data_IF_334153223555
#
_entry.id   IF_334153223555
#
_cell.length_a   1.000
_cell.length_b   1.000
_cell.length_c   1.000
_cell.angle_alpha   90.00
_cell.angle_beta   90.00
_cell.angle_gamma   90.00
#
_symmetry.space_group_name_H-M   'P 1'
#
loop_
_entity.id
_entity.type
_entity.pdbx_description
1 polymer ?
#
# COMPACT_ATOMS: atom_id res chain seq x y z
N UNK A 1 11.60 1.70 20.48
CA UNK A 1 11.32 0.76 19.98
C UNK A 1 9.51 0.80 18.90
N UNK A 2 9.70 1.68 18.17
CA UNK A 2 9.31 1.76 17.34
C UNK A 2 9.17 1.21 15.96
N UNK A 3 8.30 -0.30 15.76
CA UNK A 3 7.93 -0.66 14.37
C UNK A 3 7.75 0.39 13.29
N UNK A 4 8.83 0.89 12.70
CA UNK A 4 8.56 1.57 11.87
C UNK A 4 7.25 1.55 11.01
N UNK A 5 6.47 1.80 10.54
CA UNK A 5 4.98 1.77 9.60
C UNK A 5 5.59 2.15 8.62
N UNK A 6 4.91 1.62 7.21
CA UNK A 6 5.47 2.18 6.11
C UNK A 6 5.06 3.53 5.82
N UNK A 7 3.96 3.89 6.80
CA UNK A 7 3.15 5.28 6.51
C UNK A 7 3.07 5.56 8.01
N UNK A 8 3.81 6.63 8.90
CA UNK A 8 3.20 7.45 10.01
C UNK A 8 2.11 7.51 10.42
N UNK A 9 1.24 7.55 11.54
CA UNK A 9 0.38 8.26 11.86
C UNK A 9 -0.62 9.26 10.55
N UNK A 10 0.51 10.21 10.65
CA UNK A 10 0.08 11.67 9.83
C UNK A 10 0.03 11.84 8.06
N UNK A 11 1.16 10.65 7.54
CA UNK A 11 0.79 9.88 6.16
C UNK A 11 -0.10 9.20 5.87
N UNK A 12 -0.97 8.45 7.07
CA UNK A 12 -1.86 7.38 6.91
C UNK A 12 -3.24 8.66 6.85
N UNK A 13 -3.21 9.78 8.29
CA UNK A 13 -4.27 10.18 7.61
C UNK A 13 -4.41 11.37 6.21
N UNK A 14 -3.10 11.36 5.57
CA UNK A 14 -3.38 12.20 4.38
C UNK A 14 -3.48 11.33 3.12
N UNK A 15 -3.32 9.51 3.26
CA UNK A 15 -3.74 8.73 2.60
C UNK A 15 -5.32 8.64 2.55
N UNK A 16 -5.86 8.65 3.80
CA UNK A 16 -7.02 8.40 4.31
C UNK A 16 -8.01 9.28 3.27
N UNK A 17 -7.60 10.72 3.67
CA UNK A 17 -8.14 11.73 3.12
C UNK A 17 -8.42 11.77 1.54
N UNK A 18 -7.25 11.70 1.36
CA UNK A 18 -6.95 11.99 -0.38
C UNK A 18 -7.89 10.65 -0.95
N UNK A 19 -8.19 9.28 -0.49
CA UNK A 19 -8.84 8.01 -0.83
C UNK A 19 -10.76 8.28 -0.69
N UNK A 20 -10.75 9.12 0.48
CA UNK A 20 -12.01 9.46 0.52
C UNK A 20 -13.17 10.67 -0.14
N UNK A 21 -11.77 11.53 -0.55
CA UNK A 21 -12.04 12.53 -1.57
C UNK A 21 -12.37 12.64 -2.99
N UNK A 22 -11.91 11.10 -3.24
CA UNK A 22 -11.95 10.09 -4.35
C UNK A 22 -13.47 9.96 -4.54
N UNK A 23 -13.71 8.96 -3.28
CA UNK A 23 -15.03 8.19 -3.24
C UNK A 23 -15.14 8.05 -1.64
N UNK A 24 -16.72 8.34 -1.70
CA UNK A 24 -16.76 8.41 0.00
C UNK A 24 -17.23 6.56 0.20
N UNK A 25 -16.18 6.04 1.43
CA UNK A 25 -15.89 4.57 1.66
C UNK A 25 -16.02 4.47 2.89
N UNK A 26 -16.16 3.34 3.06
CA UNK A 26 -16.03 2.60 4.61
C UNK A 26 -14.92 2.20 5.31
N UNK A 27 -14.03 1.80 5.97
CA UNK A 27 -13.37 1.62 6.39
C UNK A 27 -12.30 0.27 6.01
N UNK A 28 -13.07 -0.82 5.84
CA UNK A 28 -12.39 -1.82 5.18
C UNK A 28 -12.84 -1.85 3.34
N UNK A 29 -13.15 -0.84 3.10
CA UNK A 29 -12.62 -0.36 1.68
C UNK A 29 -11.60 0.12 1.21
N UNK A 30 -11.43 1.27 2.41
CA UNK A 30 -10.34 2.27 2.58
C UNK A 30 -8.92 1.18 2.80
N UNK A 31 -9.01 0.08 3.22
CA UNK A 31 -7.89 -1.29 3.56
C UNK A 31 -7.58 -1.61 2.49
N UNK A 32 -8.77 -2.25 1.40
CA UNK A 32 -8.31 -3.15 0.50
C UNK A 32 -8.13 -1.93 -0.63
N UNK A 33 -8.45 -0.60 -0.85
CA UNK A 33 -8.11 0.10 -2.14
C UNK A 33 -6.07 0.41 -1.60
N UNK A 34 -5.97 0.50 -0.26
CA UNK A 34 -4.33 0.61 -0.15
C UNK A 34 -4.11 -0.66 -0.35
N UNK A 35 -4.09 -1.83 0.08
CA UNK A 35 -3.64 -2.79 -0.53
C UNK A 35 -3.58 -3.27 -1.82
N UNK A 36 -4.81 -2.50 -2.26
CA UNK A 36 -4.51 -3.17 -4.12
C UNK A 36 -3.64 -2.21 -5.00
N UNK A 37 -3.55 -0.87 -4.66
CA UNK A 37 -2.86 0.21 -4.82
C UNK A 37 -1.21 -0.09 -4.43
N UNK A 38 -0.70 -1.05 -3.30
CA UNK A 38 0.57 -1.37 -3.17
C UNK A 38 0.93 -3.21 -3.41
N UNK A 39 -0.15 -3.41 -4.85
CA UNK A 39 -0.35 -4.69 -4.92
C UNK A 39 0.23 -5.96 -3.87
N UNK A 40 -0.59 -5.38 -2.70
CA UNK A 40 -0.73 -6.25 -1.78
C UNK A 40 0.50 -6.07 -0.63
N UNK A 41 1.20 -5.26 -1.19
CA UNK A 41 2.78 -5.02 -0.10
C UNK A 41 2.47 -4.37 1.28
N UNK A 42 1.67 -3.54 1.33
CA UNK A 42 1.05 -2.69 2.35
C UNK A 42 -0.56 -3.06 2.85
N UNK A 43 -0.93 -3.71 3.59
CA UNK A 43 -2.31 -3.38 4.17
C UNK A 43 -2.24 -2.99 5.98
N UNK A 44 -2.79 -2.35 6.15
CA UNK A 44 -2.81 -1.87 7.31
C UNK A 44 -3.82 -2.51 7.90
N UNK A 45 -3.73 -2.44 9.49
CA UNK A 45 -4.79 -3.39 9.99
C UNK A 45 -5.89 -2.58 10.54
N UNK A 46 -7.31 -3.26 10.55
CA UNK A 46 -8.35 -2.12 11.69
C UNK A 46 -8.19 -1.16 13.02
N UNK A 47 -7.18 -1.47 13.32
CA UNK A 47 -6.45 -0.89 14.42
C UNK A 47 -5.20 -0.07 14.32
N UNK A 48 -5.36 0.35 12.95
CA UNK A 48 -4.52 1.48 12.40
C UNK A 48 -5.43 2.90 11.85
N UNK A 49 -6.31 1.70 10.91
CA UNK A 49 -7.43 2.82 10.25
C UNK A 49 -8.07 3.62 11.00
N UNK A 50 -9.16 2.79 12.02
CA UNK A 50 -10.17 3.36 12.26
C UNK A 50 -9.90 4.50 13.85
N UNK A 51 -8.89 4.58 13.99
CA UNK A 51 -8.60 5.63 14.57
C UNK A 51 -8.35 7.27 14.18
N UNK A 52 -7.59 6.65 12.84
CA UNK A 52 -6.87 7.61 11.78
C UNK A 52 -8.40 8.31 11.11
N UNK A 53 -9.20 7.41 10.89
CA UNK A 53 -11.00 7.62 10.39
C UNK A 53 -11.38 8.58 11.64
N UNK A 54 -11.56 8.23 13.03
CA UNK A 54 -11.96 9.19 13.71
C UNK A 54 -11.15 10.24 14.19
N UNK A 55 -10.22 10.31 14.07
CA UNK A 55 -9.10 11.71 14.22
C UNK A 55 -9.80 12.78 13.03
N UNK A 56 -9.81 12.15 11.67
CA UNK A 56 -10.10 13.21 10.66
C UNK A 56 -11.71 13.45 10.72
N UNK A 57 -12.69 12.75 11.26
CA UNK A 57 -14.10 12.92 11.82
C UNK A 57 -13.64 13.84 12.90
N UNK A 58 -13.13 14.25 14.02
CA UNK A 58 -13.30 14.70 15.29
C UNK A 58 -12.52 16.30 14.77
N UNK A 59 -11.43 16.29 13.66
CA UNK A 59 -10.90 17.69 13.25
C UNK A 59 -11.90 18.26 12.25
N UNK A 60 -12.94 17.73 12.12
CA UNK A 60 -13.71 18.23 10.80
C UNK A 60 -13.54 17.54 9.27
N UNK A 61 -11.97 17.14 9.34
CA UNK A 61 -11.95 16.35 7.78
C UNK A 61 -13.13 15.34 7.06
N UNK A 62 -13.61 14.65 7.42
CA UNK A 62 -14.43 13.43 7.66
C UNK A 62 -15.88 13.96 8.20
N UNK A 63 -16.70 13.61 7.41
CA UNK A 63 -18.06 13.07 8.22
C UNK A 63 -18.43 12.00 8.18
N UNK A 64 -19.22 10.87 8.85
CA UNK A 64 -19.34 10.00 8.74
C UNK A 64 -21.65 9.68 8.54
N UNK A 65 -21.77 8.68 8.02
CA UNK A 65 -23.21 8.21 7.71
C UNK A 65 -23.42 6.84 8.41
N UNK A 66 -24.68 6.72 9.52
CA UNK A 66 -24.65 4.94 9.05
C UNK A 66 -25.17 4.68 7.95
N UNK A 67 -24.42 3.65 7.43
CA UNK A 67 -25.15 2.95 5.98
C UNK A 67 -25.16 1.37 6.79
N UNK A 68 -26.50 0.90 6.94
CA UNK A 68 -26.65 -0.41 7.72
C UNK A 68 -25.95 -0.26 9.01
N UNK A 69 -24.97 -1.51 9.60
CA UNK A 69 -24.75 -1.59 10.78
C UNK A 69 -22.74 -1.01 10.20
N UNK A 70 -22.89 -0.06 8.83
CA UNK A 70 -21.60 0.17 8.98
C UNK A 70 -21.54 1.64 8.67
N UNK A 71 -19.88 2.45 9.09
CA UNK A 71 -20.25 3.18 8.49
C UNK A 71 -19.56 4.10 7.39
N UNK A 72 -19.83 5.12 7.04
CA UNK A 72 -19.37 5.53 5.40
C UNK A 72 -18.69 6.98 5.92
N UNK A 73 -17.52 6.75 5.29
CA UNK A 73 -17.05 8.38 5.57
C UNK A 73 -17.07 8.83 4.32
N UNK A 74 -17.17 10.10 4.83
CA UNK A 74 -16.88 10.96 3.29
C UNK A 74 -16.31 12.78 3.74
N UNK A 75 -15.95 12.90 2.57
CA UNK A 75 -15.02 14.30 2.84
C UNK A 75 -15.81 15.49 3.13
N UNK A 76 -15.44 16.49 4.09
CA UNK A 76 -16.29 17.53 4.55
C UNK A 76 -15.63 18.87 3.28
N UNK A 77 -16.26 19.63 2.99
CA UNK A 77 -15.58 20.78 2.63
C UNK A 77 -14.46 21.66 3.19
N UNK A 78 -14.30 21.29 4.79
CA UNK A 78 -13.40 21.70 5.41
C UNK A 78 -12.08 20.94 4.99
N UNK A 79 -12.54 19.46 5.16
CA UNK A 79 -11.29 18.27 4.61
C UNK A 79 -11.07 18.59 3.07
N UNK A 80 -11.65 19.06 2.45
CA UNK A 80 -11.26 19.29 0.64
C UNK A 80 -10.64 20.38 0.33
N UNK A 81 -10.96 21.66 1.42
CA UNK A 81 -10.06 22.71 1.40
C UNK A 81 -8.30 22.44 2.11
N UNK A 82 -8.61 22.08 3.27
CA UNK A 82 -7.25 21.47 3.78
C UNK A 82 -6.83 20.71 2.84
N UNK A 83 -7.13 19.25 1.92
CA UNK A 83 -6.35 18.50 0.93
C UNK A 83 -6.28 19.77 0.06
N UNK A 84 -6.48 20.48 -0.62
CA UNK A 84 -6.24 21.22 -1.51
C UNK A 84 -5.30 22.70 -1.19
N UNK A 85 -4.99 22.49 0.01
CA UNK A 85 -3.99 23.65 0.03
C UNK A 85 -2.77 22.49 0.85
N UNK A 86 -2.50 21.59 0.57
CA UNK A 86 -1.46 20.77 0.98
C UNK A 86 -1.42 19.53 -0.23
N UNK A 87 -1.93 20.08 -1.58
CA UNK A 87 -2.08 18.63 -2.36
C UNK A 87 -0.99 18.37 -2.56
N UNK A 88 0.47 18.98 -3.03
CA UNK A 88 1.59 18.32 -3.19
C UNK A 88 2.37 17.45 -2.07
N UNK A 89 2.00 17.53 -0.99
CA UNK A 89 2.22 16.34 0.02
C UNK A 89 1.16 15.40 -0.23
N UNK A 90 0.09 15.23 -0.34
CA UNK A 90 -0.86 14.56 -0.51
C UNK A 90 -1.02 13.73 -1.77
N UNK A 91 -0.17 14.33 -2.67
CA UNK A 91 0.11 13.67 -4.16
C UNK A 91 1.52 12.32 -4.20
N UNK A 92 2.62 13.04 -3.46
CA UNK A 92 3.69 12.89 -3.32
C UNK A 92 3.53 11.33 -2.06
N UNK A 93 2.36 11.21 -1.40
CA UNK A 93 2.13 9.96 -0.53
C UNK A 93 1.38 9.57 -1.35
N UNK A 94 0.30 9.31 -2.05
CA UNK A 94 -0.80 8.66 -3.13
C UNK A 94 0.62 7.81 -4.23
N UNK A 95 1.75 8.68 -5.09
CA UNK A 95 2.57 8.46 -5.53
C UNK A 95 3.40 7.29 -4.80
N UNK A 96 4.30 7.62 -3.92
CA UNK A 96 4.63 6.29 -3.27
C UNK A 96 3.93 4.99 -3.03
N UNK A 97 2.92 4.98 -2.45
CA UNK A 97 1.90 3.92 -2.46
C UNK A 97 2.10 3.42 -4.13
N UNK A 98 1.41 4.23 -4.75
CA UNK A 98 1.33 3.29 -6.34
C UNK A 98 3.06 3.00 -6.64
N UNK A 99 4.19 3.72 -6.44
CA UNK A 99 5.02 3.13 -7.02
C UNK A 99 5.29 1.78 -6.13
N UNK A 100 5.43 1.64 -4.90
CA UNK A 100 5.24 0.40 -4.49
C UNK A 100 4.14 -0.75 -5.29
N UNK A 101 3.45 -0.30 -5.61
CA UNK A 101 2.10 -1.49 -6.38
C UNK A 101 3.19 -1.65 -7.72
N UNK A 102 3.27 -0.56 -8.68
CA UNK A 102 4.30 -0.87 -9.73
C UNK A 102 5.38 -1.66 -9.96
N UNK A 103 6.10 -1.64 -8.75
CA UNK A 103 7.53 -2.54 -8.31
C UNK A 103 6.90 -4.03 -8.37
N UNK A 104 6.12 -4.35 -7.47
CA UNK A 104 4.77 -5.43 -7.12
C UNK A 104 4.61 -5.95 -8.33
N UNK A 105 4.71 -5.15 -9.18
CA UNK A 105 3.82 -5.37 -10.84
C UNK A 105 4.50 -6.30 -11.46
N UNK A 106 6.09 -5.19 -11.77
CA UNK A 106 7.42 -5.49 -12.42
C UNK A 106 7.91 -6.82 -12.14
N UNK A 107 7.89 -7.03 -11.34
CA UNK A 107 8.12 -8.56 -10.54
C UNK A 107 7.20 -9.78 -10.05
N UNK A 108 6.26 -9.30 -10.51
CA UNK A 108 4.95 -10.38 -11.36
C UNK A 108 5.38 -10.81 -12.83
N UNK A 109 5.31 -9.39 -13.13
CA UNK A 109 5.10 -9.85 -14.85
C UNK A 109 6.74 -10.69 -15.36
N UNK A 110 8.26 -10.77 -14.94
CA UNK A 110 8.97 -11.02 -15.09
C UNK A 110 9.22 -12.26 -14.63
N UNK A 111 8.90 -12.40 -13.76
CA UNK A 111 8.25 -13.99 -13.50
C UNK A 111 7.28 -15.20 -14.38
N UNK A 112 6.22 -14.45 -14.98
CA UNK A 112 5.49 -14.62 -15.65
C UNK A 112 5.92 -15.18 -16.81
N UNK A 113 7.34 -14.30 -17.71
CA UNK A 113 7.54 -14.68 -18.65
C UNK A 113 8.86 -15.83 -18.72
N UNK A 114 9.10 -15.91 -17.43
CA UNK A 114 10.01 -17.28 -17.05
C UNK A 114 8.99 -18.47 -17.13
N UNK A 115 7.82 -18.58 -16.87
CA UNK A 115 6.73 -19.95 -16.66
C UNK A 115 7.05 -20.49 -17.51
N UNK A 116 7.69 -20.62 -19.08
CA UNK A 116 6.83 -21.30 -20.15
C UNK A 116 8.66 -22.06 -20.83
N UNK A 117 9.64 -22.04 -19.68
CA UNK A 117 11.09 -23.05 -19.45
C UNK A 117 10.35 -24.37 -19.11
N UNK A 118 10.42 -25.28 -19.95
CA UNK A 118 10.28 -27.30 -19.99
C UNK A 118 11.47 -27.68 -19.01
N UNK A 119 11.35 -28.49 -17.91
CA UNK A 119 12.36 -29.58 -17.54
C UNK A 119 12.71 -29.16 -16.09
N UNK A 120 13.71 -29.11 -15.36
CA UNK A 120 14.17 -29.06 -14.43
C UNK A 120 14.46 -27.68 -13.92
N UNK A 121 14.92 -26.89 -15.13
CA UNK A 121 15.38 -25.36 -14.99
C UNK A 121 14.04 -24.58 -14.48
N UNK A 122 12.65 -24.82 -15.34
CA UNK A 122 11.53 -25.14 -14.51
C UNK A 122 10.90 -24.92 -13.21
N UNK A 123 11.41 -25.80 -12.51
CA UNK A 123 11.01 -26.28 -11.29
C UNK A 123 11.83 -25.60 -10.39
N UNK A 124 13.48 -25.50 -10.75
CA UNK A 124 13.95 -24.14 -10.19
C UNK A 124 13.72 -23.09 -9.96
N UNK A 125 13.12 -22.45 -10.84
CA UNK A 125 12.33 -20.80 -11.32
C UNK A 125 10.94 -20.86 -10.37
N UNK A 126 10.05 -21.96 -10.61
CA UNK A 126 9.14 -22.42 -9.86
C UNK A 126 9.27 -21.94 -8.16
N UNK A 127 10.01 -22.77 -7.66
CA UNK A 127 10.62 -22.64 -6.38
C UNK A 127 10.87 -21.90 -5.97
N UNK A 128 11.93 -20.86 -6.34
CA UNK A 128 12.37 -19.79 -6.44
C UNK A 128 11.45 -18.40 -6.03
N UNK A 129 10.40 -18.10 -7.48
CA UNK A 129 9.27 -17.44 -7.26
C UNK A 129 9.08 -18.01 -6.49
N UNK A 130 8.07 -18.95 -5.62
CA UNK A 130 7.25 -19.29 -4.59
C UNK A 130 7.73 -18.52 -3.12
N UNK A 131 9.10 -19.20 -3.11
CA UNK A 131 9.88 -18.55 -1.65
C UNK A 131 9.87 -16.88 -1.77
N UNK A 132 10.04 -16.47 -3.07
CA UNK A 132 10.23 -14.83 -2.74
C UNK A 132 8.72 -14.54 -2.68
N UNK A 133 7.97 -15.47 -3.32
CA UNK A 133 6.01 -14.85 -2.89
C UNK A 133 5.79 -14.74 -0.94
N UNK A 134 6.45 -15.83 -0.92
CA UNK A 134 6.20 -16.34 0.61
C UNK A 134 6.81 -15.04 1.45
N UNK A 135 7.84 -14.78 1.10
CA UNK A 135 9.19 -14.33 1.78
C UNK A 135 7.89 -12.44 2.02
N UNK A 136 7.55 -12.24 0.70
CA UNK A 136 7.13 -10.86 0.64
C UNK A 136 5.98 -10.55 1.56
N UNK A 137 4.88 -11.71 1.50
CA UNK A 137 4.00 -12.07 1.99
C UNK A 137 4.20 -12.00 3.84
N UNK A 138 5.26 -12.41 4.41
CA UNK A 138 5.58 -12.45 5.48
C UNK A 138 6.21 -10.91 5.67
N UNK A 139 6.21 -9.92 5.16
CA UNK A 139 6.62 -8.90 5.16
C UNK A 139 6.13 -8.00 4.95
N UNK A 140 4.39 -8.30 4.95
CA UNK A 140 3.21 -7.61 4.34
C UNK A 140 3.10 -6.13 6.10
N UNK A 141 2.74 -5.22 5.92
CA UNK A 141 3.00 -4.01 7.13
C UNK A 141 4.12 -4.25 7.43
N UNK A 142 5.63 -4.03 7.03
CA UNK A 142 6.41 -3.87 7.41
C UNK A 142 6.58 -2.12 7.13
N UNK A 143 7.63 -1.88 8.31
CA UNK A 143 8.20 -0.31 8.42
C UNK A 143 8.86 -0.01 7.44
N UNK A 144 8.67 1.30 7.15
CA UNK A 144 9.54 1.63 6.11
C UNK A 144 10.73 1.29 5.79
N UNK A 145 11.57 1.45 6.94
CA UNK A 145 13.40 0.92 6.64
C UNK A 145 13.48 -0.78 5.82
N UNK A 146 12.46 -1.46 6.91
CA UNK A 146 12.39 -2.92 6.16
C UNK A 146 11.88 -2.62 4.65
N UNK A 147 10.85 -1.98 4.24
CA UNK A 147 10.44 -1.96 2.93
C UNK A 147 11.70 -1.35 1.90
N UNK A 148 12.22 -0.40 2.52
CA UNK A 148 13.57 -0.12 1.75
C UNK A 148 14.60 -0.78 1.26
N UNK A 149 14.44 -1.84 2.63
CA UNK A 149 16.00 -2.85 2.85
C UNK A 149 15.65 -3.71 1.67
N UNK A 150 13.98 -4.23 1.60
CA UNK A 150 13.36 -5.12 0.39
C UNK A 150 13.58 -4.56 -0.69
N UNK A 151 13.48 -3.49 -1.06
CA UNK A 151 13.45 -2.85 -2.49
C UNK A 151 14.58 -3.17 -2.86
N UNK A 152 16.03 -2.54 -2.15
CA UNK A 152 17.25 -2.42 -2.53
C UNK A 152 17.74 -3.83 -2.79
N UNK A 153 17.00 -5.11 -2.22
CA UNK A 153 17.69 -6.62 -2.36
C UNK A 153 16.81 -7.01 -3.56
N UNK A 154 15.83 -6.47 -4.40
CA UNK A 154 15.13 -6.57 -5.31
C UNK A 154 15.61 -5.53 -6.40
N UNK A 155 16.04 -4.62 -6.02
CA UNK A 155 17.04 -4.00 -7.37
C UNK A 155 18.42 -4.58 -7.76
N UNK A 156 19.06 -5.18 -6.58
CA UNK A 156 20.35 -5.94 -6.80
C UNK A 156 20.42 -7.40 -7.64
N UNK A 157 19.07 -7.72 -7.34
CA UNK A 157 18.75 -9.61 -7.32
C UNK A 157 18.10 -8.95 -9.37
N UNK A 158 17.41 -8.02 -9.24
CA UNK A 158 17.20 -7.38 -11.50
C UNK A 158 18.36 -6.68 -11.84
N UNK A 159 19.51 -6.24 -11.14
CA UNK A 159 20.46 -6.09 -12.08
C UNK A 159 21.42 -7.27 -12.35
N UNK A 160 21.25 -8.42 -11.36
CA UNK A 160 22.14 -9.43 -11.37
C UNK A 160 21.95 -10.72 -12.43
N UNK A 161 20.44 -9.90 -12.72
CA UNK A 161 19.72 -10.92 -13.49
C UNK A 161 20.19 -10.63 -14.83
N UNK A 162 20.05 -9.70 -15.02
CA UNK A 162 20.56 -8.42 -16.56
C UNK A 162 22.13 -9.02 -16.81
N UNK A 163 22.81 -9.12 -15.87
CA UNK A 163 24.32 -9.15 -16.17
C UNK A 163 24.24 -10.60 -16.67
N UNK A 164 25.00 -10.64 -17.94
CA UNK A 164 25.15 -11.94 -18.68
C UNK A 164 26.89 -11.60 -18.64
#
# INVERSE_FOLDING_TARGET
>A
RGGGRLFDHGTLRWLLLSLIAEKPSHGYELIKKIEERSDGFYSPSPGVIYPALTFLEEIGHASVTQDAARKLYSITEQGKAHLAENRATADTILEALSRIGRRMEEVREAFAGVSDLDGEASDDIHRARHALKSALRQKRGCDAAEARRIAKILDRAAAEILQQ
#
